data_IF_687359817426
#
_entry.id   IF_687359817426
#
_cell.length_a   1.000
_cell.length_b   1.000
_cell.length_c   1.000
_cell.angle_alpha   90.00
_cell.angle_beta   90.00
_cell.angle_gamma   90.00
#
_symmetry.space_group_name_H-M   'P 1'
#
loop_
_entity.id
_entity.type
_entity.pdbx_description
1 polymer ?
#
# COMPACT_ATOMS: atom_id res chain seq x y z
N UNK A 1 0.06 -18.77 -37.95
CA UNK A 1 0.14 -18.00 -37.06
C UNK A 1 -0.89 -18.37 -36.06
N UNK A 2 -0.76 -19.16 -34.89
CA UNK A 2 -1.30 -19.13 -34.12
C UNK A 2 -1.48 -17.78 -33.23
N UNK A 3 -2.86 -17.49 -33.12
CA UNK A 3 -3.50 -16.79 -32.26
C UNK A 3 -3.76 -17.37 -30.81
N UNK A 4 -2.75 -16.46 -30.05
CA UNK A 4 -3.00 -16.93 -28.20
C UNK A 4 -4.43 -16.49 -28.18
N UNK A 5 -5.00 -16.96 -28.22
CA UNK A 5 -6.76 -17.09 -27.17
C UNK A 5 -6.33 -17.14 -25.66
N UNK A 6 -6.37 -16.16 -25.24
CA UNK A 6 -6.08 -15.63 -23.73
C UNK A 6 -7.33 -16.24 -23.27
N UNK A 7 -7.68 -16.77 -22.38
CA UNK A 7 -8.94 -17.06 -21.67
C UNK A 7 -9.60 -15.88 -21.12
N UNK A 8 -10.87 -15.39 -21.46
CA UNK A 8 -11.62 -13.97 -20.53
C UNK A 8 -11.39 -14.24 -19.16
N UNK A 9 -11.41 -15.01 -18.07
CA UNK A 9 -11.10 -14.93 -17.06
C UNK A 9 -9.88 -14.23 -16.63
N UNK A 10 -8.63 -14.44 -17.43
CA UNK A 10 -7.55 -14.06 -17.08
C UNK A 10 -7.04 -12.57 -17.47
N UNK A 11 -7.87 -11.61 -18.45
CA UNK A 11 -7.92 -10.76 -19.17
C UNK A 11 -8.74 -9.67 -18.06
N UNK A 12 -9.75 -10.31 -17.61
CA UNK A 12 -10.55 -10.03 -16.28
C UNK A 12 -9.66 -9.91 -15.47
N UNK A 13 -8.86 -10.51 -14.75
CA UNK A 13 -8.03 -10.90 -13.23
C UNK A 13 -7.17 -10.02 -13.39
N UNK A 14 -6.37 -9.48 -14.61
CA UNK A 14 -5.17 -8.71 -15.07
C UNK A 14 -5.77 -7.36 -15.13
N UNK A 15 -6.79 -6.56 -15.36
CA UNK A 15 -7.67 -5.50 -15.42
C UNK A 15 -8.58 -5.23 -13.97
N UNK A 16 -8.43 -5.77 -13.52
CA UNK A 16 -9.28 -5.76 -12.25
C UNK A 16 -7.64 -5.57 -11.20
N UNK A 17 -6.45 -6.07 -11.17
CA UNK A 17 -5.16 -5.89 -10.93
C UNK A 17 -4.86 -4.63 -10.63
N UNK A 18 -4.84 -4.11 -12.07
CA UNK A 18 -4.37 -2.34 -12.77
C UNK A 18 -5.01 -1.91 -12.53
N UNK A 19 -6.68 -1.52 -12.18
CA UNK A 19 -7.77 -0.84 -11.69
C UNK A 19 -7.64 -0.45 -10.00
N UNK A 20 -7.08 -2.07 -9.49
CA UNK A 20 -6.68 -1.96 -8.10
C UNK A 20 -5.35 -0.66 -7.89
N UNK A 21 -4.52 -1.20 -8.50
CA UNK A 21 -3.06 0.02 -8.56
C UNK A 21 -3.66 1.52 -8.93
N UNK A 22 -4.07 1.98 -9.54
CA UNK A 22 -4.43 3.21 -10.15
C UNK A 22 -5.07 4.25 -8.68
N UNK A 23 -5.94 3.10 -7.94
CA UNK A 23 -6.54 3.99 -7.43
C UNK A 23 -5.98 3.76 -5.90
N UNK A 24 -4.50 2.97 -5.56
CA UNK A 24 -4.32 3.39 -4.00
C UNK A 24 -3.18 4.25 -3.84
N UNK A 25 -2.77 4.38 -2.81
CA UNK A 25 -1.97 5.73 -2.14
C UNK A 25 -0.08 5.20 -2.18
N UNK A 26 0.30 6.08 -2.30
CA UNK A 26 2.02 5.31 -2.11
C UNK A 26 2.58 4.46 -0.88
N UNK A 27 1.77 5.03 0.09
CA UNK A 27 1.50 3.81 1.15
C UNK A 27 0.92 2.13 1.15
N UNK A 28 -0.37 2.62 0.27
CA UNK A 28 -0.79 1.28 0.10
C UNK A 28 -0.16 -0.05 -1.27
N UNK A 29 0.32 0.84 -1.96
CA UNK A 29 1.35 0.39 -3.13
C UNK A 29 2.63 -0.49 -2.90
N UNK A 30 3.08 0.20 -1.21
CA UNK A 30 4.36 -0.22 -0.27
C UNK A 30 3.91 -1.59 0.09
N UNK A 31 2.96 -1.46 0.67
CA UNK A 31 2.03 -2.50 1.46
C UNK A 31 2.25 -3.69 0.81
N UNK A 32 1.45 -3.23 -0.98
CA UNK A 32 1.39 -4.48 -1.54
C UNK A 32 2.31 -5.18 -2.27
N UNK A 33 3.45 -4.27 -2.27
CA UNK A 33 4.89 -4.52 -2.80
C UNK A 33 5.54 -5.50 -2.24
N UNK A 34 5.39 -5.18 -0.67
CA UNK A 34 6.10 -6.39 0.16
C UNK A 34 5.03 -7.16 0.93
N UNK A 35 4.12 -7.62 -0.08
CA UNK A 35 2.75 -8.50 0.03
C UNK A 35 2.13 -8.68 1.66
N UNK A 36 2.35 -7.79 2.61
CA UNK A 36 1.81 -7.65 3.88
C UNK A 36 0.39 -8.15 3.76
N UNK A 37 -0.16 -8.72 4.97
CA UNK A 37 -1.27 -8.94 5.41
C UNK A 37 -1.95 -7.72 5.87
N UNK A 38 -2.45 -6.79 5.75
CA UNK A 38 -3.42 -5.93 6.58
C UNK A 38 -3.85 -6.46 7.72
N UNK A 39 -4.51 -7.85 7.95
CA UNK A 39 -4.83 -8.16 9.22
C UNK A 39 -3.64 -8.44 10.21
N UNK A 40 -2.64 -9.12 9.89
CA UNK A 40 -1.36 -9.43 10.90
C UNK A 40 -1.03 -7.90 11.11
N UNK A 41 -0.86 -6.48 10.06
CA UNK A 41 -0.67 -5.43 10.84
C UNK A 41 -1.26 -5.06 11.87
N UNK A 42 -2.67 -5.08 11.59
CA UNK A 42 -3.73 -4.96 12.22
C UNK A 42 -3.79 -5.68 14.18
N UNK A 43 -3.03 -6.64 14.31
CA UNK A 43 -2.76 -7.67 15.15
C UNK A 43 -1.62 -6.99 16.02
N UNK A 44 -0.75 -6.81 15.09
CA UNK A 44 0.90 -6.65 15.64
C UNK A 44 0.78 -4.82 16.28
N UNK A 45 -0.36 -4.45 15.68
CA UNK A 45 0.21 -2.89 15.61
C UNK A 45 -1.31 -2.10 16.60
N UNK A 46 -2.43 -2.81 16.98
CA UNK A 46 -3.48 -2.18 17.24
C UNK A 46 -4.61 -1.34 16.71
N UNK A 47 -3.83 -1.42 15.36
CA UNK A 47 -4.03 -0.48 14.45
C UNK A 47 -5.49 -1.15 13.55
N UNK A 48 -6.53 -0.42 13.81
CA UNK A 48 -7.83 -1.42 12.80
C UNK A 48 -7.77 -1.08 11.53
N UNK A 49 -8.38 -2.36 10.81
CA UNK A 49 -8.25 -2.71 9.62
C UNK A 49 -8.66 -1.79 8.69
N UNK A 50 -10.16 -1.26 9.10
CA UNK A 50 -10.73 -0.07 8.10
C UNK A 50 -9.89 1.24 8.56
N UNK A 51 -9.43 1.35 9.04
CA UNK A 51 -8.06 2.61 9.32
C UNK A 51 -7.02 2.49 8.08
N UNK A 52 -6.28 1.12 7.98
CA UNK A 52 -5.29 0.68 7.49
C UNK A 52 -5.77 0.47 6.07
N UNK A 53 -7.04 0.35 5.59
CA UNK A 53 -7.66 0.35 3.92
C UNK A 53 -7.76 1.94 3.73
N UNK A 54 -8.04 2.64 4.38
CA UNK A 54 -8.45 3.88 4.10
C UNK A 54 -7.25 4.92 3.87
N UNK A 55 -6.01 4.66 4.77
CA UNK A 55 -4.80 5.05 4.38
C UNK A 55 -3.93 4.79 3.04
N UNK A 56 -4.59 3.53 2.60
CA UNK A 56 -4.14 2.68 1.56
C UNK A 56 -5.00 3.51 0.47
N UNK A 57 -5.94 3.61 -0.23
CA UNK A 57 -7.13 4.06 -0.83
C UNK A 57 -7.56 5.59 -0.81
N UNK A 58 -7.55 6.23 -0.13
CA UNK A 58 -7.92 7.39 0.33
C UNK A 58 -6.45 8.81 0.12
N UNK A 59 -5.98 9.09 -0.18
CA UNK A 59 -4.82 10.60 -0.78
C UNK A 59 -4.77 11.38 0.20
N UNK A 60 -6.23 11.46 1.06
CA UNK A 60 -6.52 12.82 1.77
C UNK A 60 -5.96 12.19 3.19
N UNK A 61 -5.92 11.20 3.49
CA UNK A 61 -6.00 10.49 4.62
C UNK A 61 -4.64 10.83 5.08
N UNK A 62 -3.82 10.89 6.09
CA UNK A 62 -2.96 11.00 6.77
C UNK A 62 -2.35 10.25 7.55
N UNK A 63 -1.24 9.28 7.68
CA UNK A 63 -0.44 8.58 8.36
C UNK A 63 0.32 9.06 8.92
N UNK A 64 -0.31 9.11 10.24
CA UNK A 64 0.49 9.59 11.52
C UNK A 64 1.70 8.98 11.61
N UNK A 65 3.16 9.87 12.79
CA UNK A 65 4.27 9.28 13.02
C UNK A 65 4.39 8.30 13.58
N UNK A 66 2.96 7.76 14.67
CA UNK A 66 3.45 7.07 15.88
C UNK A 66 2.22 5.63 14.54
N UNK A 67 1.45 5.79 13.79
CA UNK A 67 0.81 4.90 13.13
C UNK A 67 2.45 4.46 11.98
N UNK A 68 2.88 5.61 11.29
CA UNK A 68 4.08 4.74 10.68
C UNK A 68 5.04 3.70 11.46
N UNK A 69 5.44 4.15 12.39
CA UNK A 69 6.79 3.57 13.04
C UNK A 69 6.26 2.38 13.44
N UNK A 70 4.75 2.09 14.05
CA UNK A 70 3.95 0.93 14.49
C UNK A 70 4.02 -0.24 13.05
N UNK A 71 3.72 0.75 12.06
CA UNK A 71 3.60 -0.58 10.72
C UNK A 71 5.06 -0.60 10.55
N UNK A 72 5.60 0.30 10.05
CA UNK A 72 7.25 0.06 10.15
C UNK A 72 7.90 -1.62 11.09
N UNK A 73 7.71 -1.48 12.12
CA UNK A 73 7.76 -2.21 12.64
C UNK A 73 7.08 -3.86 12.47
N UNK A 74 6.23 -3.76 11.99
CA UNK A 74 5.26 -5.14 11.69
C UNK A 74 5.25 -5.62 10.87
N UNK A 75 6.23 -4.73 9.87
CA UNK A 75 6.38 -5.89 8.64
C UNK A 75 7.87 -5.35 8.72
N UNK A 76 8.86 -5.85 9.27
CA UNK A 76 10.25 -5.60 9.46
C UNK A 76 10.88 -4.72 8.50
N UNK A 77 10.53 -3.36 8.85
CA UNK A 77 11.05 -2.62 7.94
C UNK A 77 11.31 -1.43 8.98
N UNK A 78 12.96 -0.98 8.46
CA UNK A 78 13.63 0.54 9.63
C UNK A 78 12.17 1.75 9.05
N UNK A 79 12.13 2.28 10.27
CA UNK A 79 10.67 3.12 10.13
C UNK A 79 11.13 4.73 8.97
N UNK A 80 13.09 4.58 9.26
CA UNK A 80 13.15 5.88 8.32
C UNK A 80 13.13 4.96 6.79
N UNK A 81 13.27 3.96 6.40
CA UNK A 81 12.70 3.71 5.48
C UNK A 81 11.76 3.99 4.51
N UNK A 82 10.55 3.34 5.40
CA UNK A 82 9.13 4.03 5.33
C UNK A 82 8.89 5.34 5.03
N UNK A 83 9.32 6.10 6.05
CA UNK A 83 9.55 7.24 5.93
C UNK A 83 9.86 8.27 4.80
N UNK A 84 10.72 7.81 3.97
CA UNK A 84 11.60 8.08 3.14
C UNK A 84 11.04 7.84 1.92
N UNK A 85 10.67 6.75 1.86
CA UNK A 85 9.97 5.96 0.35
C UNK A 85 8.58 6.87 0.77
N UNK A 86 7.80 7.01 1.76
CA UNK A 86 6.49 8.05 1.44
C UNK A 86 6.66 9.74 1.15
N UNK A 87 7.77 10.24 1.69
CA UNK A 87 8.24 11.60 1.56
C UNK A 87 8.82 11.86 0.90
N UNK A 88 9.56 11.51 -0.09
CA UNK A 88 10.72 11.64 -0.65
C UNK A 88 10.26 13.18 -1.41
N UNK A 89 9.40 13.23 -2.00
CA UNK A 89 8.76 14.62 -2.50
C UNK A 89 8.83 15.80 -2.15
N UNK A 90 8.81 15.69 -0.68
CA UNK A 90 8.45 17.25 0.21
C UNK A 90 9.51 17.53 0.00
N UNK A 91 9.49 19.22 0.19
CA UNK A 91 10.60 20.43 -0.02
C UNK A 91 9.92 21.57 0.69
N UNK A 92 10.94 21.99 0.97
CA UNK A 92 10.71 23.14 2.26
C UNK A 92 10.23 24.40 1.04
N UNK A 93 9.27 24.98 1.21
CA UNK A 93 8.49 26.33 0.20
C UNK A 93 9.57 27.44 0.88
N UNK A 94 10.23 27.97 -0.06
CA UNK A 94 10.84 29.37 0.40
C UNK A 94 10.40 30.33 -0.38
#
# INVERSE_FOLDING_TARGET
>A
MKLFSFPKQLYFKVINQYRKSLFMTEFGLFLAKKSVNKSEISRKTGISKSRLSELSMNPSAKLRADELYLVALAIDTAPLELLNHLFKDIKLKN
#
